data_IF_249433599450
#
_entry.id   IF_249433599450
#
_cell.length_a   1.000
_cell.length_b   1.000
_cell.length_c   1.000
_cell.angle_alpha   90.00
_cell.angle_beta   90.00
_cell.angle_gamma   90.00
#
_symmetry.space_group_name_H-M   'P 1'
#
loop_
_entity.id
_entity.type
_entity.pdbx_description
1 polymer ?
#
# COMPACT_ATOMS: atom_id res chain seq x y z
N UNK A 1 15.85 12.41 19.30
CA UNK A 1 15.29 13.70 18.91
C UNK A 1 14.10 13.45 18.52
N UNK A 2 13.01 14.80 19.26
CA UNK A 2 11.73 14.76 18.72
C UNK A 2 11.61 15.19 17.42
N UNK A 3 10.93 14.33 16.50
CA UNK A 3 11.16 14.06 15.33
C UNK A 3 9.57 15.16 14.84
N UNK A 4 9.76 16.19 14.29
CA UNK A 4 8.78 17.17 14.21
C UNK A 4 7.36 16.47 13.75
N UNK A 5 6.88 17.10 13.87
CA UNK A 5 5.02 16.30 13.41
C UNK A 5 5.05 16.79 12.02
N UNK A 6 4.95 15.60 10.90
CA UNK A 6 4.87 15.59 9.27
C UNK A 6 3.12 15.75 9.26
N UNK A 7 3.29 16.64 8.03
CA UNK A 7 1.84 16.64 7.84
C UNK A 7 1.60 15.23 7.10
N UNK A 8 -0.09 14.36 7.43
CA UNK A 8 -0.27 13.75 6.46
C UNK A 8 -0.84 13.65 5.18
N UNK A 9 -0.46 13.00 4.46
CA UNK A 9 -0.68 12.87 2.85
C UNK A 9 -1.88 12.80 2.53
N UNK A 10 -2.86 12.37 3.33
CA UNK A 10 -4.65 12.27 3.40
C UNK A 10 -5.29 13.22 3.54
N UNK A 11 -4.97 13.73 4.66
CA UNK A 11 -5.60 14.73 5.37
C UNK A 11 -5.00 16.12 5.97
N UNK A 12 -3.46 16.20 5.39
CA UNK A 12 -2.86 17.58 5.69
C UNK A 12 -2.82 17.73 7.72
N UNK A 13 -3.22 17.06 8.05
CA UNK A 13 -2.72 17.16 9.65
C UNK A 13 -1.82 16.97 10.21
N UNK A 14 -1.13 17.14 11.06
CA UNK A 14 0.30 17.19 11.44
C UNK A 14 -0.21 15.36 12.61
N UNK A 15 1.00 14.31 12.02
CA UNK A 15 1.22 13.13 12.77
C UNK A 15 2.36 12.88 13.21
N UNK A 16 2.43 12.47 14.13
CA UNK A 16 3.81 11.71 14.84
C UNK A 16 4.88 11.03 13.42
N UNK A 17 5.92 11.77 13.36
CA UNK A 17 6.88 10.72 12.30
C UNK A 17 6.83 9.16 12.33
N UNK A 18 6.93 8.99 13.54
CA UNK A 18 6.74 7.51 13.95
C UNK A 18 5.73 6.42 13.52
N UNK A 19 4.31 7.47 13.05
CA UNK A 19 3.39 7.29 12.87
C UNK A 19 2.55 6.16 11.68
N UNK A 20 2.66 5.17 11.62
CA UNK A 20 2.00 3.61 11.28
C UNK A 20 0.76 4.16 10.86
N UNK A 21 -0.16 5.02 11.58
CA UNK A 21 -1.59 4.94 11.23
C UNK A 21 -1.86 6.69 11.67
N UNK A 22 -2.61 7.47 10.93
CA UNK A 22 -2.83 8.47 10.80
C UNK A 22 -4.07 8.36 11.84
N UNK A 23 -3.67 8.94 13.42
CA UNK A 23 -4.20 9.05 14.50
C UNK A 23 -5.93 9.91 14.19
N UNK A 24 -5.53 10.76 13.11
CA UNK A 24 -7.13 11.45 12.74
C UNK A 24 -7.91 11.15 11.58
N UNK A 25 -7.43 10.46 10.76
CA UNK A 25 -8.25 9.89 9.26
C UNK A 25 -8.34 8.29 9.28
N UNK A 26 -7.11 7.76 10.23
CA UNK A 26 -7.44 6.51 10.23
C UNK A 26 -6.44 5.94 9.14
N UNK A 27 -6.42 6.67 8.14
CA UNK A 27 -5.14 6.13 7.31
C UNK A 27 -3.95 5.10 7.87
N UNK A 28 -3.58 4.29 7.00
CA UNK A 28 -2.53 3.35 7.40
C UNK A 28 -1.21 4.15 6.40
N UNK A 29 -0.18 4.20 6.66
CA UNK A 29 1.21 5.26 6.01
C UNK A 29 0.92 6.25 5.85
N UNK A 30 0.75 7.40 7.00
CA UNK A 30 0.28 8.94 6.70
C UNK A 30 1.26 9.20 6.08
N UNK A 31 2.29 8.96 6.06
CA UNK A 31 3.50 9.88 5.28
C UNK A 31 4.19 10.01 4.13
N UNK A 32 4.37 8.35 3.83
CA UNK A 32 5.07 7.93 2.91
C UNK A 32 4.65 6.10 2.47
N UNK A 33 4.24 5.86 1.59
CA UNK A 33 3.97 4.41 1.04
C UNK A 33 5.44 3.26 0.91
N UNK A 34 5.40 2.50 1.46
CA UNK A 34 6.46 1.23 1.88
C UNK A 34 5.96 0.49 0.65
N UNK A 35 7.19 -0.21 0.23
CA UNK A 35 7.00 -1.29 -0.86
C UNK A 35 6.83 -2.70 0.36
N UNK A 36 5.89 -3.53 -0.28
CA UNK A 36 5.62 -4.28 1.01
C UNK A 36 6.23 -5.48 0.50
N UNK A 37 7.20 -5.53 -0.21
CA UNK A 37 8.64 -6.94 -0.14
C UNK A 37 9.75 -6.33 0.39
N UNK A 38 10.43 -5.11 0.88
CA UNK A 38 11.57 -4.89 0.86
C UNK A 38 11.29 -3.81 2.18
N UNK A 39 10.07 -3.15 2.14
CA UNK A 39 9.85 -1.78 3.24
C UNK A 39 10.17 -0.76 2.73
N UNK A 40 11.05 -0.51 1.27
CA UNK A 40 11.71 0.44 0.98
C UNK A 40 10.76 1.75 0.92
N UNK A 41 10.98 3.11 1.21
CA UNK A 41 9.98 4.65 0.50
C UNK A 41 9.80 4.17 -0.64
N UNK A 42 8.96 4.13 -1.38
CA UNK A 42 8.28 4.60 -2.81
C UNK A 42 7.89 6.16 -2.76
N UNK A 43 8.23 6.76 -3.85
CA UNK A 43 7.22 7.49 -4.59
C UNK A 43 6.42 7.73 -4.99
N UNK A 44 5.55 8.27 -5.46
CA UNK A 44 3.97 8.60 -6.74
C UNK A 44 5.29 8.98 -7.86
N UNK A 45 4.78 8.02 -8.82
CA UNK A 45 5.39 8.28 -10.49
C UNK A 45 6.31 7.10 -10.69
N UNK A 46 6.71 6.14 -9.72
CA UNK A 46 7.57 4.88 -10.10
C UNK A 46 7.17 4.09 -10.53
N UNK A 47 7.44 3.49 -11.61
CA UNK A 47 7.03 2.28 -12.09
C UNK A 47 6.88 1.15 -11.46
N UNK A 48 8.13 0.90 -10.55
CA UNK A 48 8.88 -0.09 -10.01
C UNK A 48 9.62 0.11 -9.10
N UNK A 49 9.73 -0.91 -7.93
CA UNK A 49 9.96 -0.68 -6.78
C UNK A 49 11.99 -0.33 -6.60
N UNK A 50 12.69 0.84 -6.88
CA UNK A 50 14.31 0.37 -7.80
C UNK A 50 15.10 -0.42 -6.14
N UNK A 51 14.65 -0.48 -5.04
CA UNK A 51 15.31 -1.62 -4.42
C UNK A 51 14.91 -2.96 -4.57
N UNK A 52 13.84 -3.57 -4.90
CA UNK A 52 13.58 -5.34 -5.17
C UNK A 52 12.85 -5.22 -6.85
N UNK A 53 12.88 -4.39 -7.69
CA UNK A 53 12.11 -4.22 -8.79
C UNK A 53 10.66 -4.67 -8.70
N UNK A 54 9.74 -4.64 -8.12
CA UNK A 54 8.50 -5.11 -7.50
C UNK A 54 7.86 -4.23 -8.22
N UNK A 55 7.12 -4.20 -9.72
CA UNK A 55 6.35 -3.61 -10.09
C UNK A 55 4.99 -3.25 -9.44
N UNK A 56 4.84 -1.50 -9.79
CA UNK A 56 4.24 -0.16 -8.46
C UNK A 56 2.62 -0.31 -9.55
N UNK A 57 2.62 -0.55 -10.71
CA UNK A 57 1.05 -0.84 -11.14
C UNK A 57 0.51 -1.39 -11.22
N UNK A 58 -1.17 -1.10 -10.16
CA UNK A 58 -1.47 -2.04 -10.06
C UNK A 58 -3.54 -1.53 -10.85
N UNK A 59 -3.93 -2.76 -10.87
CA UNK A 59 -5.30 -2.77 -11.36
C UNK A 59 -6.11 -2.66 -10.32
N UNK A 60 -7.07 -2.02 -9.77
CA UNK A 60 -7.84 -1.69 -8.37
C UNK A 60 -8.85 -2.87 -8.79
N UNK A 61 -8.96 -3.74 -7.42
CA UNK A 61 -9.99 -5.19 -7.79
C UNK A 61 -11.53 -4.32 -7.68
N UNK A 62 -11.35 -3.23 -6.73
CA UNK A 62 -12.96 -2.49 -6.82
C UNK A 62 -13.42 -1.73 -7.96
N UNK A 63 -12.50 -0.67 -8.73
CA UNK A 63 -12.87 0.00 -9.54
C UNK A 63 -12.37 -0.51 -10.86
N UNK A 64 -11.73 -1.22 -11.20
CA UNK A 64 -10.79 -1.77 -12.67
C UNK A 64 -9.89 -1.29 -13.07
N UNK A 65 -9.68 0.45 -12.21
CA UNK A 65 -8.98 0.98 -13.12
C UNK A 65 -7.54 1.10 -13.03
N UNK A 66 -6.38 1.03 -13.26
CA UNK A 66 -5.02 0.99 -13.23
C UNK A 66 -4.70 2.15 -12.61
N UNK A 67 -3.75 1.94 -12.00
CA UNK A 67 -3.15 3.66 -11.29
C UNK A 67 -1.80 2.83 -10.06
N UNK A 68 -1.40 3.68 -9.85
CA UNK A 68 -0.38 3.85 -8.61
C UNK A 68 -0.30 2.76 -7.07
N UNK A 69 0.33 1.95 -7.55
CA UNK A 69 0.68 1.17 -5.98
C UNK A 69 1.05 2.15 -4.84
N UNK A 70 -0.44 2.36 -3.95
CA UNK A 70 -0.33 2.93 -2.54
C UNK A 70 -1.14 1.64 -1.58
N UNK A 71 -1.42 2.13 -0.39
CA UNK A 71 -2.52 1.85 0.54
C UNK A 71 -3.63 1.78 0.33
N UNK A 72 -4.11 3.14 -0.66
CA UNK A 72 -5.55 3.72 -1.12
C UNK A 72 -5.24 3.41 -2.53
N UNK A 73 -6.36 3.60 -3.82
CA UNK A 73 -6.41 3.99 -4.71
C UNK A 73 -6.94 5.37 -4.87
N UNK A 74 -5.95 5.66 -6.39
CA UNK A 74 -6.46 7.01 -6.26
C UNK A 74 -7.90 7.87 -6.61
N UNK A 75 -8.49 6.17 -7.36
CA UNK A 75 -9.73 6.67 -7.90
C UNK A 75 -10.81 6.77 -7.08
N UNK A 76 -11.22 5.25 -6.37
CA UNK A 76 -12.25 5.15 -5.33
C UNK A 76 -11.76 5.17 -3.92
N UNK A 77 -10.90 5.39 -3.31
CA UNK A 77 -10.15 5.51 -2.12
C UNK A 77 -10.39 4.68 -0.91
N UNK A 78 -10.70 3.15 -1.99
CA UNK A 78 -11.15 1.88 -1.00
C UNK A 78 -9.35 1.69 -0.99
N UNK A 79 -8.89 0.63 0.25
CA UNK A 79 -8.21 -0.01 0.56
C UNK A 79 -7.57 -0.71 -0.72
N UNK A 80 -6.14 -0.96 -0.87
CA UNK A 80 -5.74 -1.98 -2.38
C UNK A 80 -5.31 -3.26 -1.18
N UNK A 81 -6.34 -3.79 -0.75
CA UNK A 81 -5.92 -5.09 -0.16
C UNK A 81 -7.02 -5.70 -0.53
N UNK A 82 -6.37 -7.24 -1.13
CA UNK A 82 -7.34 -8.59 -1.22
C UNK A 82 -6.90 -9.84 -0.18
N UNK A 83 -8.07 -10.28 -0.42
CA UNK A 83 -7.61 -11.39 0.72
C UNK A 83 -7.43 -12.77 -0.38
N UNK A 84 -6.65 -13.45 0.25
CA UNK A 84 -6.18 -14.86 -0.70
C UNK A 84 -6.98 -15.49 -0.69
N UNK A 85 -7.72 -16.36 -1.80
CA UNK A 85 -8.86 -16.93 -1.87
C UNK A 85 -8.68 -18.27 -1.13
N UNK A 86 -7.34 -19.34 -1.39
CA UNK A 86 -6.57 -20.12 -0.88
C UNK A 86 -7.50 -20.19 0.94
N UNK A 87 -8.69 -21.30 1.14
CA UNK A 87 -9.12 -21.17 2.26
C UNK A 87 -7.76 -21.61 3.53
N UNK A 88 -7.00 -22.13 3.21
CA UNK A 88 -5.90 -22.41 3.92
C UNK A 88 -4.93 -21.04 4.83
N UNK A 89 -4.82 -20.30 4.10
CA UNK A 89 -4.13 -18.88 3.67
C UNK A 89 -4.87 -18.03 4.15
N UNK A 90 -6.38 -17.29 3.71
CA UNK A 90 -6.79 -16.32 3.82
C UNK A 90 -6.14 -14.85 4.11
N UNK A 91 -4.76 -14.99 4.00
CA UNK A 91 -3.71 -13.70 4.62
C UNK A 91 -4.38 -12.36 3.03
N UNK A 92 -4.40 -10.79 4.29
CA UNK A 92 -4.45 -9.82 3.15
C UNK A 92 -3.00 -9.58 2.79
N UNK A 93 -3.23 -9.04 1.22
CA UNK A 93 -2.26 -8.61 0.82
C UNK A 93 -3.06 -7.78 -0.58
N UNK A 94 -1.30 -6.97 -0.48
CA UNK A 94 -1.54 -6.22 -2.02
C UNK A 94 -1.76 -6.65 -2.76
N UNK A 95 -2.46 -6.40 -4.19
CA UNK A 95 -3.08 -6.76 -5.29
C UNK A 95 -1.94 -6.55 -6.86
N UNK A 96 -0.53 -6.97 -5.94
CA UNK A 96 0.41 -6.47 -6.42
C UNK A 96 1.10 -7.85 -7.44
N UNK A 97 0.75 -9.12 -7.48
CA UNK A 97 1.14 -10.10 -8.39
C UNK A 97 0.16 -11.36 -8.54
N UNK A 98 0.42 -11.70 -8.98
CA UNK A 98 -0.63 -12.93 -9.71
C UNK A 98 -0.43 -14.11 -8.96
N UNK A 99 0.20 -14.45 -7.62
CA UNK A 99 0.41 -15.10 -6.47
C UNK A 99 0.06 -14.52 -5.55
N UNK A 100 0.01 -15.15 -4.10
CA UNK A 100 0.20 -14.74 -2.93
C UNK A 100 1.09 -14.89 -2.61
N UNK A 101 1.57 -13.80 -1.60
CA UNK A 101 3.14 -13.34 -1.33
C UNK A 101 3.30 -14.69 0.22
N UNK A 102 2.50 -14.67 0.58
CA UNK A 102 2.37 -15.87 2.03
C UNK A 102 2.35 -17.21 1.75
N UNK A 103 1.26 -17.66 0.49
CA UNK A 103 1.72 -19.32 -0.30
C UNK A 103 1.82 -19.52 -1.14
N UNK A 104 2.36 -18.71 -1.97
CA UNK A 104 3.00 -18.96 -3.70
C UNK A 104 1.81 -19.43 -4.29
N UNK A 105 0.23 -19.27 -4.04
CA UNK A 105 -1.17 -19.71 -5.20
C UNK A 105 -1.28 -18.78 -5.73
N UNK A 106 -1.66 -18.99 -6.67
CA UNK A 106 -2.53 -18.12 -7.72
C UNK A 106 -3.54 -17.47 -7.24
N UNK A 107 -3.68 -16.01 -7.42
CA UNK A 107 -5.10 -15.47 -6.45
C UNK A 107 -6.19 -15.03 -8.00
N UNK A 108 -6.41 -16.29 -8.43
CA UNK A 108 -7.45 -15.89 -9.67
C UNK A 108 -8.55 -17.45 -8.80
#
# INVERSE_FOLDING_TARGET
MPGYMQPCRYCEKLVPPDANVCPVCGKVNPLQARCPKCAHPLRQGWAACPSCGLSLQVVCPFCGKTGYFGDYCEHCSRRLLVTCPNRKCRAEQPPLGKTCIKCGKPMH
#
